data_IF_673500188272
#
_entry.id   IF_673500188272
#
_cell.length_a   1.000
_cell.length_b   1.000
_cell.length_c   1.000
_cell.angle_alpha   90.00
_cell.angle_beta   90.00
_cell.angle_gamma   90.00
#
_symmetry.space_group_name_H-M   'P 1'
#
loop_
_entity.id
_entity.type
_entity.pdbx_description
1 polymer ?
#
# COMPACT_ATOMS: atom_id res chain seq x y z
N UNK A 1 28.53 -48.26 -105.23
CA UNK A 1 29.55 -49.90 -104.04
C UNK A 1 30.22 -48.66 -103.30
N UNK A 2 30.85 -49.54 -102.43
CA UNK A 2 30.14 -49.90 -101.06
C UNK A 2 30.57 -48.73 -100.11
N UNK A 3 30.70 -48.47 -98.89
CA UNK A 3 30.15 -49.14 -98.12
C UNK A 3 29.99 -48.14 -96.87
N UNK A 4 28.97 -48.44 -96.17
CA UNK A 4 28.60 -48.19 -94.25
C UNK A 4 29.85 -48.43 -93.38
N UNK A 5 30.05 -47.60 -92.49
CA UNK A 5 30.32 -48.21 -91.14
C UNK A 5 29.75 -47.16 -90.50
N UNK A 6 28.61 -47.38 -89.62
CA UNK A 6 27.82 -47.27 -88.29
C UNK A 6 29.35 -46.51 -87.03
N UNK A 7 29.35 -45.33 -86.44
CA UNK A 7 29.72 -45.31 -85.31
C UNK A 7 28.59 -44.66 -84.57
N UNK A 8 28.16 -45.54 -83.63
CA UNK A 8 27.77 -45.60 -82.03
C UNK A 8 28.53 -44.02 -81.41
N UNK A 9 28.08 -43.15 -80.85
CA UNK A 9 28.65 -42.23 -80.30
C UNK A 9 27.33 -42.42 -78.78
N UNK A 10 27.79 -42.95 -77.85
CA UNK A 10 26.92 -43.17 -76.23
C UNK A 10 26.99 -41.67 -76.18
N UNK A 11 25.85 -41.17 -75.97
CA UNK A 11 25.56 -40.15 -74.75
C UNK A 11 25.70 -40.14 -73.76
N UNK A 12 26.33 -39.87 -72.79
CA UNK A 12 26.17 -39.97 -71.07
C UNK A 12 25.54 -38.81 -70.63
N UNK A 13 24.46 -38.44 -70.44
CA UNK A 13 23.40 -38.01 -69.88
C UNK A 13 24.12 -37.82 -68.49
N UNK A 14 24.65 -36.67 -67.70
CA UNK A 14 24.56 -37.01 -66.59
C UNK A 14 23.51 -36.04 -65.54
N UNK A 15 22.70 -36.27 -64.94
CA UNK A 15 21.75 -36.11 -64.54
C UNK A 15 22.19 -35.12 -63.18
N UNK A 16 22.26 -33.99 -63.09
CA UNK A 16 23.00 -33.21 -61.87
C UNK A 16 21.62 -33.00 -61.06
N UNK A 17 21.55 -33.98 -60.24
CA UNK A 17 20.94 -33.36 -58.95
C UNK A 17 20.85 -32.55 -58.16
N UNK A 18 20.24 -31.24 -58.39
CA UNK A 18 19.95 -30.33 -57.73
C UNK A 18 19.05 -30.50 -56.60
N UNK A 19 20.30 -30.45 -55.62
CA UNK A 19 19.62 -30.35 -54.18
C UNK A 19 18.63 -29.30 -53.89
N UNK A 20 17.53 -28.85 -53.23
CA UNK A 20 16.71 -28.32 -52.79
C UNK A 20 17.79 -27.36 -51.98
N UNK A 21 18.39 -26.51 -51.46
CA UNK A 21 19.00 -25.11 -50.62
C UNK A 21 17.77 -24.90 -49.77
N UNK A 22 17.57 -25.60 -48.35
CA UNK A 22 16.14 -25.14 -47.60
C UNK A 22 17.31 -24.25 -47.01
N UNK A 23 16.52 -23.13 -47.76
CA UNK A 23 16.65 -21.34 -46.71
C UNK A 23 16.26 -21.67 -45.52
N UNK A 24 17.21 -21.45 -44.37
CA UNK A 24 16.76 -20.77 -42.93
C UNK A 24 15.45 -20.07 -42.98
N UNK A 25 14.43 -20.27 -42.45
CA UNK A 25 13.21 -19.61 -42.65
C UNK A 25 13.57 -18.83 -41.21
N UNK A 26 14.44 -17.59 -41.30
CA UNK A 26 14.87 -17.36 -39.84
C UNK A 26 13.65 -16.94 -39.01
N UNK A 27 12.80 -18.10 -38.41
CA UNK A 27 11.67 -17.54 -37.42
C UNK A 27 11.99 -16.56 -36.70
N UNK A 28 11.42 -15.21 -36.89
CA UNK A 28 11.51 -14.10 -35.98
C UNK A 28 10.30 -14.70 -35.23
N UNK A 29 10.18 -14.90 -33.67
CA UNK A 29 9.21 -14.38 -32.41
C UNK A 29 9.08 -13.14 -32.71
N UNK A 30 7.65 -12.70 -32.79
CA UNK A 30 7.29 -11.73 -31.80
C UNK A 30 6.70 -11.38 -30.70
N UNK A 31 6.74 -11.02 -30.14
CA UNK A 31 5.29 -10.42 -28.93
C UNK A 31 5.41 -9.44 -28.51
N UNK A 32 4.28 -9.48 -28.05
CA UNK A 32 3.49 -8.07 -27.88
C UNK A 32 2.98 -8.09 -26.31
N UNK A 33 3.58 -7.22 -25.66
CA UNK A 33 3.01 -6.78 -24.33
C UNK A 33 2.48 -5.40 -24.06
N UNK A 34 0.81 -5.69 -23.24
CA UNK A 34 -0.06 -4.64 -23.53
C UNK A 34 0.27 -4.58 -21.93
N UNK A 35 1.05 -3.21 -21.78
CA UNK A 35 0.62 -2.35 -20.58
C UNK A 35 0.07 -1.43 -20.27
N UNK A 36 -0.67 -2.24 -19.20
CA UNK A 36 -2.09 -0.71 -18.69
C UNK A 36 -1.32 -0.36 -17.70
N UNK A 37 -1.83 1.07 -17.28
CA UNK A 37 -1.83 1.79 -15.60
C UNK A 37 -2.53 2.95 -15.61
N UNK A 38 -3.11 3.45 -14.50
CA UNK A 38 -3.60 4.85 -14.77
C UNK A 38 -2.69 5.73 -13.99
N UNK A 39 -2.88 7.06 -14.46
CA UNK A 39 -1.86 8.04 -13.74
C UNK A 39 -2.48 8.91 -13.05
N UNK A 40 -2.71 8.66 -11.66
CA UNK A 40 -3.38 9.61 -10.78
C UNK A 40 -2.38 11.11 -10.10
N UNK A 41 -2.94 12.17 -10.35
CA UNK A 41 -2.40 12.89 -9.80
C UNK A 41 -2.85 13.10 -8.45
N UNK A 42 -1.60 13.03 -7.62
CA UNK A 42 -1.77 12.70 -6.05
C UNK A 42 -0.66 14.10 -5.60
N UNK A 43 -1.39 14.33 -4.67
CA UNK A 43 -0.72 16.01 -3.93
C UNK A 43 0.34 15.18 -3.25
N UNK A 44 0.58 14.35 -2.56
CA UNK A 44 1.99 13.73 -2.05
C UNK A 44 2.30 12.36 -2.17
N UNK A 45 2.96 11.94 -1.60
CA UNK A 45 3.31 9.88 -1.86
C UNK A 45 3.49 9.61 -0.29
N UNK A 46 2.91 8.34 0.44
CA UNK A 46 3.66 8.14 1.40
C UNK A 46 4.80 7.64 2.09
N UNK A 47 5.76 8.15 2.29
CA UNK A 47 7.39 7.55 1.99
C UNK A 47 7.45 6.29 2.74
N UNK A 48 8.02 5.17 1.88
CA UNK A 48 7.84 3.73 2.03
C UNK A 48 8.53 3.40 3.35
N UNK A 49 9.07 4.14 4.10
CA UNK A 49 9.55 3.59 5.92
C UNK A 49 7.88 3.89 6.41
N UNK A 50 7.10 4.51 5.84
CA UNK A 50 5.70 4.62 6.57
C UNK A 50 4.31 3.80 6.46
N UNK A 51 4.72 2.94 5.04
CA UNK A 51 4.54 1.75 4.28
C UNK A 51 3.76 0.84 4.88
N UNK A 52 4.98 0.60 5.54
CA UNK A 52 5.22 -0.64 6.55
C UNK A 52 5.79 -0.50 8.15
N UNK A 53 5.08 -0.02 9.03
CA UNK A 53 5.71 -0.07 10.20
C UNK A 53 5.49 -1.17 11.18
N UNK A 54 6.54 -1.43 11.83
CA UNK A 54 6.22 -1.81 13.52
C UNK A 54 6.22 -0.99 14.72
N UNK A 55 5.07 -0.93 15.18
CA UNK A 55 4.93 -0.01 16.75
C UNK A 55 5.21 -0.89 17.81
N UNK A 56 6.20 -0.73 18.71
CA UNK A 56 6.28 -1.36 20.13
C UNK A 56 5.76 -0.71 21.26
N UNK A 57 4.94 -1.32 21.63
CA UNK A 57 3.94 -0.76 22.70
C UNK A 57 4.60 -0.81 23.94
N UNK A 58 5.95 -1.28 24.03
CA UNK A 58 6.60 -2.32 25.17
C UNK A 58 5.87 -2.63 26.14
N UNK A 59 6.17 -2.84 27.57
CA UNK A 59 5.75 -4.65 28.35
C UNK A 59 4.91 -3.22 29.11
N UNK A 60 3.54 -3.91 28.63
CA UNK A 60 2.52 -3.33 29.39
C UNK A 60 1.68 -4.05 30.85
N UNK A 61 2.05 -3.39 32.19
CA UNK A 61 1.79 -3.58 33.48
C UNK A 61 0.28 -3.69 33.56
N UNK A 62 0.07 -4.93 34.30
CA UNK A 62 -2.03 -5.28 34.43
C UNK A 62 -1.67 -4.87 35.32
N UNK A 63 -1.21 -4.45 36.40
CA UNK A 63 -1.41 -3.29 37.32
C UNK A 63 -2.27 -1.51 36.97
N UNK A 64 -1.69 -1.18 35.57
CA UNK A 64 -2.15 -0.45 35.33
C UNK A 64 -3.26 -0.58 34.76
N UNK A 65 -4.24 -1.27 34.08
CA UNK A 65 -4.77 -1.92 33.65
C UNK A 65 -6.19 -2.99 34.35
N UNK A 66 -6.15 -2.05 35.95
CA UNK A 66 -6.91 -2.62 36.50
C UNK A 66 -8.98 -2.72 36.53
N UNK A 67 -9.12 -1.36 35.93
CA UNK A 67 -10.55 -1.13 36.01
C UNK A 67 -10.91 -0.73 34.15
N UNK A 68 -11.78 -1.09 34.25
CA UNK A 68 -12.60 -0.87 32.89
C UNK A 68 -12.66 0.69 32.21
N UNK A 69 -11.57 1.15 31.03
CA UNK A 69 -11.30 2.45 30.89
C UNK A 69 -9.83 2.60 31.06
N UNK A 70 -9.19 1.80 32.14
CA UNK A 70 -8.11 2.08 32.40
C UNK A 70 -6.87 2.13 31.13
N UNK A 71 -6.04 3.68 31.23
CA UNK A 71 -5.46 3.96 29.85
C UNK A 71 -3.40 3.57 30.39
N UNK A 72 -3.27 2.80 28.91
CA UNK A 72 -1.68 2.61 29.19
C UNK A 72 -0.99 4.49 28.71
N UNK A 73 0.50 3.49 28.30
CA UNK A 73 1.25 5.20 27.88
C UNK A 73 0.96 5.02 25.79
N UNK A 74 0.35 5.93 25.83
CA UNK A 74 0.63 5.94 24.51
C UNK A 74 1.63 5.93 23.94
N UNK A 75 2.04 5.21 22.76
CA UNK A 75 3.13 5.38 21.14
C UNK A 75 2.42 5.94 20.64
N UNK A 76 3.72 6.63 19.78
CA UNK A 76 3.13 7.67 18.40
C UNK A 76 3.18 6.71 17.32
N UNK A 77 2.65 7.10 16.65
CA UNK A 77 2.71 6.57 14.98
C UNK A 77 2.72 7.77 14.31
N UNK A 78 4.34 7.63 13.11
CA UNK A 78 4.26 9.00 12.57
C UNK A 78 4.12 8.33 10.85
N UNK A 79 3.42 9.28 9.88
CA UNK A 79 3.22 8.87 8.93
C UNK A 79 3.78 10.15 7.75
N UNK A 80 5.02 9.55 7.56
CA UNK A 80 5.70 10.75 6.48
C UNK A 80 5.36 10.51 5.17
N UNK A 81 5.17 12.01 4.46
CA UNK A 81 4.80 12.21 3.23
C UNK A 81 5.82 12.72 2.73
N UNK A 82 6.21 12.78 1.46
CA UNK A 82 6.84 13.45 0.58
C UNK A 82 6.71 13.44 -1.08
N UNK A 83 6.97 14.62 -1.53
CA UNK A 83 6.44 15.07 -2.75
C UNK A 83 5.68 16.05 -3.15
N UNK A 84 5.24 16.57 -1.72
CA UNK A 84 3.90 17.04 -1.91
C UNK A 84 3.88 18.22 -2.27
N UNK A 85 2.75 18.69 -3.39
CA UNK A 85 3.18 19.42 -4.41
C UNK A 85 1.92 20.62 -3.85
N UNK A 86 2.80 21.97 -4.28
CA UNK A 86 1.47 23.21 -4.19
C UNK A 86 0.21 23.44 -4.86
N UNK A 87 -0.78 22.89 -4.01
CA UNK A 87 -2.60 23.29 -4.48
C UNK A 87 -3.15 23.79 -3.25
N UNK A 88 -4.41 24.07 -3.83
CA UNK A 88 -5.19 24.68 -2.72
C UNK A 88 -6.31 23.54 -1.82
N UNK A 89 -6.40 23.67 -0.61
CA UNK A 89 -7.26 22.91 -0.26
C UNK A 89 -8.12 23.31 1.12
N UNK A 90 -8.96 23.13 1.27
CA UNK A 90 -9.92 23.11 2.18
C UNK A 90 -10.41 22.04 2.97
N UNK A 91 -10.45 22.29 4.40
CA UNK A 91 -11.07 21.62 5.63
C UNK A 91 -12.01 22.14 6.19
N UNK A 92 -12.80 21.18 7.29
CA UNK A 92 -13.77 21.97 8.29
C UNK A 92 -12.55 22.01 9.26
N UNK A 93 -13.04 23.03 10.01
CA UNK A 93 -12.42 22.89 11.75
C UNK A 93 -13.39 21.83 12.45
N UNK A 94 -12.52 20.99 13.22
CA UNK A 94 -13.88 20.19 13.83
C UNK A 94 -14.22 20.43 15.14
N UNK A 95 -13.67 21.63 15.54
CA UNK A 95 -14.30 22.42 16.50
C UNK A 95 -15.45 22.98 16.30
N UNK A 96 -15.34 24.39 15.42
CA UNK A 96 -15.72 25.61 15.07
C UNK A 96 -16.95 24.73 13.45
N UNK A 97 -16.22 23.90 13.20
CA UNK A 97 -17.44 23.39 12.08
C UNK A 97 -16.92 24.32 10.99
N UNK A 98 -16.23 25.62 11.19
CA UNK A 98 -15.79 27.11 9.88
C UNK A 98 -14.82 26.16 8.64
N UNK A 99 -14.85 26.59 7.66
CA UNK A 99 -14.15 26.08 6.51
C UNK A 99 -12.87 27.09 6.88
N UNK A 100 -11.68 26.38 6.65
CA UNK A 100 -10.65 26.87 6.56
C UNK A 100 -9.76 26.49 5.23
N UNK A 101 -9.39 27.62 4.82
CA UNK A 101 -8.55 27.10 3.53
C UNK A 101 -7.36 27.90 2.92
N UNK A 102 -6.35 27.23 2.71
CA UNK A 102 -5.11 27.48 1.96
C UNK A 102 -5.02 27.70 0.67
N UNK A 103 -4.08 28.56 0.28
CA UNK A 103 -3.62 28.37 -1.50
C UNK A 103 -2.67 27.60 -1.56
N UNK A 104 -2.03 26.82 -0.70
CA UNK A 104 -0.44 26.33 -1.37
C UNK A 104 -0.41 25.33 -0.68
N UNK A 105 -1.59 24.90 0.22
CA UNK A 105 -1.48 23.67 1.12
C UNK A 105 -2.93 22.61 0.90
N UNK A 106 -2.88 21.10 0.39
CA UNK A 106 -3.26 20.44 -0.14
C UNK A 106 -3.82 19.64 1.26
N UNK A 107 -4.92 19.21 1.42
CA UNK A 107 -5.95 18.58 2.62
C UNK A 107 -5.79 17.02 2.34
N UNK A 108 -4.84 16.24 3.50
CA UNK A 108 -5.13 14.91 3.71
C UNK A 108 -5.93 14.33 4.42
N UNK A 109 -6.86 13.19 3.71
CA UNK A 109 -7.88 12.86 4.46
C UNK A 109 -7.49 10.99 4.94
N UNK A 110 -7.56 11.35 6.15
CA UNK A 110 -7.26 9.58 6.61
C UNK A 110 -8.18 8.41 6.64
N UNK A 111 -8.34 7.46 6.39
CA UNK A 111 -8.95 6.70 7.12
C UNK A 111 -8.51 5.27 7.45
N UNK A 112 -8.50 4.77 9.02
CA UNK A 112 -8.07 4.03 9.61
C UNK A 112 -8.41 2.55 9.75
N UNK A 113 -8.50 1.43 9.50
CA UNK A 113 -9.45 0.03 9.67
C UNK A 113 -8.20 -0.68 10.28
N UNK A 114 -9.52 -1.54 10.92
CA UNK A 114 -9.00 -2.83 11.93
C UNK A 114 -9.84 -3.44 12.09
N UNK A 115 -9.42 -4.86 12.80
CA UNK A 115 -10.28 -5.45 13.22
C UNK A 115 -10.42 -4.75 14.87
N UNK A 116 -12.24 -4.69 14.90
CA UNK A 116 -12.28 -3.78 16.23
C UNK A 116 -12.66 -5.12 17.56
N UNK A 117 -12.41 -4.28 18.59
CA UNK A 117 -13.05 -5.28 20.19
C UNK A 117 -14.27 -5.51 20.16
N UNK A 118 -14.68 -6.96 20.33
CA UNK A 118 -16.00 -7.10 20.40
C UNK A 118 -16.73 -6.47 21.64
N UNK A 119 -16.66 -5.91 22.58
CA UNK A 119 -16.76 -5.39 24.12
C UNK A 119 -16.54 -4.00 23.87
N UNK A 120 -15.56 -3.37 22.79
CA UNK A 120 -15.46 -2.03 23.12
C UNK A 120 -15.11 -1.73 21.41
N UNK A 121 -15.96 -1.13 20.51
CA UNK A 121 -15.75 -1.24 18.96
C UNK A 121 -15.31 0.26 18.86
N UNK A 122 -15.13 1.14 19.42
CA UNK A 122 -13.90 2.03 19.29
C UNK A 122 -12.43 1.55 19.24
N UNK A 123 -12.06 0.38 19.99
CA UNK A 123 -10.60 -0.03 19.93
C UNK A 123 -10.50 -1.20 19.22
N UNK A 124 -9.19 -1.18 18.35
CA UNK A 124 -8.72 -2.05 17.73
C UNK A 124 -8.34 -3.73 18.65
N UNK A 125 -9.09 -4.70 18.14
CA UNK A 125 -8.51 -5.71 19.09
C UNK A 125 -7.13 -6.27 18.97
N UNK A 126 -6.93 -6.42 20.09
CA UNK A 126 -5.24 -7.25 19.81
C UNK A 126 -5.64 -8.62 19.78
N UNK A 127 -4.54 -9.61 19.46
CA UNK A 127 -4.71 -10.81 19.42
C UNK A 127 -3.51 -11.45 20.22
N UNK A 128 -3.69 -12.49 21.38
CA UNK A 128 -2.87 -13.34 22.09
C UNK A 128 -2.66 -12.69 23.31
N UNK A 129 -3.41 -11.42 23.67
CA UNK A 129 -3.76 -11.28 24.96
C UNK A 129 -5.32 -10.72 25.15
N UNK A 130 -5.89 -10.52 26.22
CA UNK A 130 -7.64 -10.30 26.43
C UNK A 130 -7.50 -9.35 27.50
N UNK A 131 -8.58 -8.63 27.66
CA UNK A 131 -9.30 -7.88 28.64
C UNK A 131 -9.00 -6.45 27.82
N UNK A 132 -7.63 -6.40 26.98
CA UNK A 132 -8.03 -4.46 26.83
C UNK A 132 -8.03 -4.47 24.98
N UNK A 133 -7.97 -3.57 24.54
CA UNK A 133 -7.90 -2.75 23.35
C UNK A 133 -6.87 -1.90 23.07
N UNK A 134 -7.00 -1.43 21.77
CA UNK A 134 -5.51 -0.26 21.25
C UNK A 134 -6.89 0.67 20.60
N UNK A 135 -6.83 2.31 21.71
CA UNK A 135 -7.33 2.82 21.20
C UNK A 135 -6.43 4.16 20.10
N UNK A 136 -7.17 4.31 19.13
CA UNK A 136 -6.36 5.79 18.61
C UNK A 136 -6.75 6.98 18.37
N UNK A 137 -5.78 7.99 18.50
CA UNK A 137 -5.99 9.22 18.67
C UNK A 137 -5.37 9.99 18.04
N UNK A 138 -5.90 11.27 17.57
CA UNK A 138 -4.75 12.30 16.83
C UNK A 138 -3.78 13.43 17.53
N UNK A 139 -3.17 14.24 17.10
CA UNK A 139 -2.66 15.19 18.28
C UNK A 139 -3.01 15.58 19.04
N UNK A 140 -4.10 15.85 19.59
CA UNK A 140 -5.35 16.47 20.56
C UNK A 140 -5.69 15.81 21.27
N UNK A 141 -5.29 14.23 21.31
CA UNK A 141 -5.49 13.34 22.42
C UNK A 141 -7.45 13.34 21.59
N UNK A 142 -7.82 13.45 20.82
CA UNK A 142 -9.24 13.12 20.11
C UNK A 142 -9.11 11.47 19.86
N UNK A 143 -10.81 10.99 20.01
CA UNK A 143 -10.55 9.77 19.53
C UNK A 143 -10.71 9.41 17.62
N UNK A 144 -9.81 8.53 16.94
CA UNK A 144 -9.98 8.70 16.05
C UNK A 144 -10.65 7.48 15.50
N UNK A 145 -12.52 7.70 15.20
CA UNK A 145 -12.99 6.43 15.08
C UNK A 145 -12.78 5.86 13.63
N UNK A 146 -12.32 4.66 13.56
CA UNK A 146 -12.16 3.19 12.65
C UNK A 146 -13.27 3.06 11.87
N UNK A 147 -12.44 3.00 10.50
CA UNK A 147 -13.89 2.95 9.26
C UNK A 147 -14.28 3.91 9.13
N UNK A 148 -13.83 4.94 9.10
CA UNK A 148 -14.58 6.64 8.83
C UNK A 148 -13.08 7.40 8.47
N UNK A 149 -13.78 8.29 8.05
CA UNK A 149 -12.48 9.28 7.40
C UNK A 149 -12.04 10.35 9.06
N UNK A 150 -11.00 10.33 9.18
CA UNK A 150 -10.16 10.88 10.06
C UNK A 150 -10.54 12.61 10.20
N UNK A 151 -10.33 13.85 10.94
CA UNK A 151 -10.38 14.97 11.12
C UNK A 151 -9.09 15.08 9.64
N UNK A 152 -9.23 16.27 8.56
CA UNK A 152 -8.70 16.20 7.68
C UNK A 152 -7.71 17.25 8.14
N UNK A 153 -6.25 17.08 7.29
CA UNK A 153 -4.90 18.15 7.75
C UNK A 153 -4.70 18.72 6.56
N UNK A 154 -4.65 19.82 6.68
CA UNK A 154 -3.26 20.37 5.46
C UNK A 154 -1.54 19.99 5.69
N UNK A 155 -1.28 19.40 4.34
CA UNK A 155 0.12 18.82 4.73
C UNK A 155 1.27 20.08 3.85
N UNK A 156 2.02 20.42 4.47
CA UNK A 156 3.32 21.08 3.91
C UNK A 156 3.82 20.55 2.36
N UNK A 157 4.14 21.69 1.60
CA UNK A 157 4.71 21.49 0.47
C UNK A 157 6.38 20.69 0.94
N UNK A 158 6.17 19.82 -0.29
CA UNK A 158 7.83 18.91 -0.06
C UNK A 158 7.67 17.70 0.23
N UNK A 159 7.68 18.57 2.11
CA UNK A 159 8.06 17.17 3.52
C UNK A 159 6.42 17.35 4.33
N UNK A 160 6.25 16.35 4.58
CA UNK A 160 5.13 16.52 5.52
C UNK A 160 5.00 15.30 6.74
N UNK A 161 4.68 15.55 7.88
CA UNK A 161 4.22 14.04 8.69
C UNK A 161 2.98 14.58 9.30
N UNK A 162 2.37 13.10 9.30
CA UNK A 162 1.03 13.38 10.58
C UNK A 162 1.44 12.15 11.52
N UNK A 163 1.15 12.98 13.09
CA UNK A 163 1.02 11.61 14.02
C UNK A 163 -0.26 11.44 14.65
N UNK A 164 0.03 10.06 14.88
CA UNK A 164 -1.65 9.49 15.65
C UNK A 164 -0.62 8.85 16.83
N UNK A 165 -1.45 8.70 17.94
CA UNK A 165 -1.19 8.09 18.80
C UNK A 165 -2.06 6.46 19.12
N UNK A 166 -1.38 5.38 19.59
CA UNK A 166 -1.89 4.05 19.60
C UNK A 166 -1.71 4.04 21.32
N UNK A 167 -2.63 3.70 22.19
CA UNK A 167 -2.78 3.82 23.28
C UNK A 167 -3.95 2.83 23.65
N UNK A 168 -3.33 1.26 24.82
CA UNK A 168 -3.28 0.81 25.55
C UNK A 168 -5.02 1.02 26.53
N UNK A 169 -5.96 0.56 26.21
CA UNK A 169 -7.09 0.31 27.10
C UNK A 169 -7.62 -0.54 27.30
N UNK A 170 -8.06 -0.81 29.06
CA UNK A 170 -8.70 -1.59 29.66
C UNK A 170 -10.42 -2.14 29.30
N UNK A 171 -10.69 -2.80 28.46
CA UNK A 171 -12.09 -3.39 28.28
C UNK A 171 -12.89 -4.63 29.20
N UNK A 172 -14.01 -4.59 28.95
CA UNK A 172 -15.19 -5.43 30.31
C UNK A 172 -14.40 -7.16 30.07
N UNK A 173 -14.14 -7.60 29.09
CA UNK A 173 -13.66 -8.74 28.99
C UNK A 173 -11.87 -9.21 30.10
N UNK A 174 -12.25 -10.53 30.86
CA UNK A 174 -11.16 -10.45 32.19
C UNK A 174 -9.68 -10.23 31.47
N UNK A 175 -9.34 -9.63 31.98
CA UNK A 175 -7.74 -9.66 31.84
C UNK A 175 -6.68 -11.21 31.49
N UNK A 176 -6.03 -11.11 30.47
CA UNK A 176 -5.44 -12.62 30.25
C UNK A 176 -4.03 -11.87 29.60
N UNK A 177 -2.61 -11.89 30.24
CA UNK A 177 -1.44 -11.24 30.07
C UNK A 177 -1.01 -12.27 29.42
N UNK A 178 -0.39 -12.20 28.05
CA UNK A 178 1.09 -12.65 26.89
C UNK A 178 1.33 -11.91 26.26
N UNK A 179 2.02 -12.60 25.19
CA UNK A 179 2.69 -11.61 23.91
C UNK A 179 1.25 -10.88 23.33
N UNK A 180 1.03 -10.16 22.53
CA UNK A 180 -0.21 -9.34 21.43
C UNK A 180 0.43 -8.97 20.62
N UNK A 181 -0.20 -8.75 19.42
CA UNK A 181 -0.46 -8.02 18.13
C UNK A 181 -1.79 -7.58 17.37
N UNK A 182 -1.34 -6.09 17.13
CA UNK A 182 -2.45 -6.04 16.17
C UNK A 182 -2.32 -5.50 15.31
N UNK A 183 -3.23 -5.22 13.75
CA UNK A 183 -2.86 -4.80 12.63
C UNK A 183 -3.93 -3.49 12.75
N UNK A 184 -3.29 -2.59 11.91
CA UNK A 184 -3.82 -1.45 11.60
C UNK A 184 -3.69 -0.57 10.40
N UNK A 185 -4.65 -0.77 9.22
CA UNK A 185 -4.46 -0.63 7.86
C UNK A 185 -4.72 0.83 7.86
N UNK A 186 -3.96 2.01 7.06
CA UNK A 186 -4.56 3.17 7.02
C UNK A 186 -5.16 3.16 5.40
N UNK A 187 -5.78 4.07 5.15
CA UNK A 187 -5.75 4.73 3.21
C UNK A 187 -5.86 5.85 3.70
N UNK A 188 -5.19 6.67 2.44
CA UNK A 188 -4.79 8.21 2.23
C UNK A 188 -5.21 8.52 1.11
N UNK A 189 -5.68 9.48 1.05
CA UNK A 189 -6.49 10.25 0.26
C UNK A 189 -6.42 12.02 0.42
N UNK A 190 -6.26 12.80 -0.56
CA UNK A 190 -6.82 13.82 -1.04
C UNK A 190 -7.52 14.43 -1.82
N UNK A 191 -8.05 15.77 -1.26
CA UNK A 191 -8.69 16.85 -1.34
C UNK A 191 -8.33 17.90 -2.40
#
# INVERSE_FOLDING_TARGET
MPGIRCCLAALLCSTAVATPAHAAENLTQSAEFQVTGTLLESACYLDPSSAYQTLYLGDLNTARLLRVGDQGTPVALHLKLQGCVRSDGGRRDSQHGTLVWSAIEPVAALTFKAVVDADTPELIKVAGAEGFGLRLLDVQGQEVRLGRTAPTWFVSPGKSQLTYYIRPERTAAPLRPGPFRASLNVNLAYD
#
